data_IF_571614858122
#
_entry.id   IF_571614858122
#
_cell.length_a   1.000
_cell.length_b   1.000
_cell.length_c   1.000
_cell.angle_alpha   90.00
_cell.angle_beta   90.00
_cell.angle_gamma   90.00
#
_symmetry.space_group_name_H-M   'P 1'
#
loop_
_entity.id
_entity.type
_entity.pdbx_description
1 polymer ?
#
# COMPACT_ATOMS: atom_id res chain seq x y z
N UNK A 1 -3.57 11.05 -2.49
CA UNK A 1 -2.17 11.12 -2.80
C UNK A 1 -2.15 9.46 -3.20
N UNK A 2 -1.42 9.70 -5.10
CA UNK A 2 -1.45 8.79 -5.28
C UNK A 2 0.55 8.44 -5.48
N UNK A 3 0.98 7.16 -4.94
CA UNK A 3 2.62 7.18 -5.12
C UNK A 3 2.31 5.62 -4.97
N UNK A 4 4.01 5.45 -5.61
CA UNK A 4 4.26 4.06 -5.85
C UNK A 4 5.24 3.79 -4.62
N UNK A 5 5.36 5.11 -4.09
CA UNK A 5 6.14 4.97 -2.97
C UNK A 5 5.84 5.66 -1.53
N UNK A 6 6.13 5.03 -0.39
CA UNK A 6 6.29 5.99 1.00
C UNK A 6 7.09 5.19 1.92
N UNK A 7 7.79 6.08 2.16
CA UNK A 7 9.31 6.30 2.78
C UNK A 7 8.80 6.98 4.35
N UNK A 8 8.41 6.44 5.06
CA UNK A 8 7.94 7.09 6.54
C UNK A 8 8.93 7.18 7.23
N UNK A 9 9.92 6.43 7.43
CA UNK A 9 10.56 6.55 8.24
C UNK A 9 10.24 5.79 9.78
N UNK A 10 10.95 6.00 10.50
CA UNK A 10 11.00 5.33 12.26
C UNK A 10 9.35 5.80 12.84
N UNK A 11 8.79 4.58 12.78
CA UNK A 11 7.50 5.08 13.16
C UNK A 11 7.35 4.91 14.43
N UNK A 12 8.20 4.31 15.03
CA UNK A 12 7.84 4.67 17.06
C UNK A 12 7.92 5.81 17.24
N UNK A 13 9.60 6.08 16.89
CA UNK A 13 9.91 7.53 17.59
C UNK A 13 9.02 8.58 16.92
N UNK A 14 8.62 9.04 15.56
CA UNK A 14 7.60 9.62 15.67
C UNK A 14 6.59 9.96 16.14
N UNK A 15 5.69 8.60 16.34
CA UNK A 15 4.38 8.53 16.80
C UNK A 15 4.04 8.70 18.42
N UNK A 16 5.26 8.16 18.83
CA UNK A 16 5.55 8.36 20.43
C UNK A 16 5.76 10.17 20.59
N UNK A 17 6.80 10.69 19.90
CA UNK A 17 6.49 12.48 20.06
C UNK A 17 5.11 12.95 19.42
N UNK A 18 4.69 12.33 18.42
CA UNK A 18 3.25 13.22 17.73
C UNK A 18 2.16 13.02 18.91
N UNK A 19 2.17 11.31 19.56
CA UNK A 19 1.17 11.33 20.95
C UNK A 19 1.87 11.89 22.23
N UNK A 20 2.87 12.41 22.28
CA UNK A 20 3.15 13.22 23.76
C UNK A 20 3.73 12.42 24.87
N UNK A 21 3.69 10.81 24.32
CA UNK A 21 3.71 9.78 25.27
C UNK A 21 4.96 9.31 25.47
N UNK A 22 6.23 10.13 24.95
CA UNK A 22 7.90 9.74 24.80
C UNK A 22 7.84 9.67 25.86
N UNK A 23 8.29 10.59 27.01
CA UNK A 23 8.37 10.18 28.41
C UNK A 23 8.00 9.08 29.46
N UNK A 24 6.33 9.21 29.45
CA UNK A 24 5.43 7.82 29.40
C UNK A 24 5.99 5.69 29.36
N UNK A 25 6.32 6.21 28.04
CA UNK A 25 7.31 5.39 26.84
C UNK A 25 9.04 5.06 27.82
N UNK A 26 9.52 6.14 27.88
CA UNK A 26 10.66 6.12 28.06
C UNK A 26 10.74 5.10 30.06
N UNK A 27 10.09 5.70 31.14
CA UNK A 27 9.85 5.41 32.43
C UNK A 27 8.97 4.18 32.45
N UNK A 28 8.30 3.45 31.75
CA UNK A 28 7.68 2.12 31.56
C UNK A 28 8.68 0.66 30.77
N UNK A 29 9.83 1.59 30.16
CA UNK A 29 10.70 0.58 29.43
C UNK A 29 11.47 0.18 30.40
N UNK A 30 12.01 1.07 31.31
CA UNK A 30 13.01 1.47 32.29
C UNK A 30 12.25 0.26 33.39
N UNK A 31 11.32 0.50 33.66
CA UNK A 31 10.88 -0.34 34.93
C UNK A 31 10.54 -1.84 34.29
N UNK A 32 10.46 -1.97 33.20
CA UNK A 32 10.87 -3.58 32.77
C UNK A 32 12.34 -3.78 32.18
N UNK A 33 13.38 -2.98 32.62
CA UNK A 33 14.93 -3.24 32.44
C UNK A 33 15.36 -3.03 30.86
N UNK A 34 14.21 -2.65 30.11
CA UNK A 34 14.59 -2.06 28.50
C UNK A 34 14.97 -0.55 28.71
N UNK A 35 15.50 -0.12 27.40
CA UNK A 35 15.74 1.25 26.72
C UNK A 35 14.71 1.58 25.91
N UNK A 36 14.47 2.82 25.38
CA UNK A 36 13.79 3.48 24.24
C UNK A 36 14.55 2.92 23.31
N UNK A 37 16.30 3.04 23.50
CA UNK A 37 17.31 2.79 22.28
C UNK A 37 16.76 1.51 21.65
N UNK A 38 16.99 0.42 22.73
CA UNK A 38 16.47 -1.04 22.20
C UNK A 38 15.64 -1.40 21.37
N UNK A 39 13.97 -0.09 21.39
CA UNK A 39 13.44 -0.01 20.00
C UNK A 39 13.98 0.25 18.47
N UNK A 40 15.20 0.85 18.54
CA UNK A 40 16.05 1.51 17.13
C UNK A 40 16.58 0.04 16.69
N UNK A 41 15.90 -1.19 16.80
CA UNK A 41 16.91 -2.38 15.97
C UNK A 41 14.99 -2.58 15.42
N UNK A 42 14.13 -2.43 15.55
CA UNK A 42 12.99 -2.65 14.96
C UNK A 42 12.87 -1.73 13.49
N UNK A 43 12.49 -2.67 12.65
CA UNK A 43 12.42 -2.44 11.04
C UNK A 43 11.60 -1.89 11.20
N UNK A 44 11.95 -0.68 10.28
CA UNK A 44 10.49 0.00 9.52
C UNK A 44 10.28 -0.27 8.56
N UNK A 45 8.54 -0.30 8.00
CA UNK A 45 8.52 -0.56 6.68
C UNK A 45 9.16 0.12 5.60
N UNK A 46 10.33 0.19 4.68
CA UNK A 46 11.31 0.70 4.18
C UNK A 46 10.40 1.23 3.06
N UNK A 47 9.72 1.23 2.25
CA UNK A 47 8.55 0.90 1.54
C UNK A 47 8.61 2.25 0.30
N UNK A 48 9.78 2.89 0.00
CA UNK A 48 10.65 4.02 -0.88
C UNK A 48 11.78 3.71 -0.79
N UNK A 49 12.25 4.50 -2.09
CA UNK A 49 14.00 4.28 -2.19
C UNK A 49 14.35 5.64 -2.21
N UNK A 50 13.92 6.86 -2.27
CA UNK A 50 14.04 7.96 -1.98
C UNK A 50 13.61 9.06 -1.75
N UNK A 51 13.76 10.56 -2.35
CA UNK A 51 13.43 11.40 -2.30
C UNK A 51 11.54 11.25 -2.75
N UNK A 52 11.08 10.96 -3.57
CA UNK A 52 9.83 10.52 -4.12
C UNK A 52 8.99 9.84 -3.21
N UNK A 53 9.00 8.40 -2.41
CA UNK A 53 8.91 8.71 -1.46
C UNK A 53 8.87 9.44 0.19
N UNK A 54 10.11 9.85 0.21
CA UNK A 54 9.76 10.20 1.25
C UNK A 54 9.14 11.98 1.52
N UNK A 55 8.92 12.68 0.25
CA UNK A 55 8.22 13.71 -0.11
C UNK A 55 6.96 13.11 0.28
N UNK A 56 6.11 11.89 -0.57
CA UNK A 56 5.17 11.49 0.14
C UNK A 56 4.63 11.05 1.43
N UNK A 57 5.44 10.83 2.06
CA UNK A 57 5.30 10.69 3.40
C UNK A 57 5.55 12.09 4.32
N UNK A 58 6.29 12.98 3.77
CA UNK A 58 6.12 13.94 4.17
C UNK A 58 4.73 14.83 3.90
N UNK A 59 4.24 15.19 3.04
CA UNK A 59 2.98 15.34 2.52
C UNK A 59 2.08 14.61 3.46
N UNK A 60 1.79 13.65 4.28
CA UNK A 60 1.26 12.87 4.47
C UNK A 60 0.99 12.98 6.42
N UNK A 61 2.45 13.55 6.22
CA UNK A 61 2.66 14.18 7.96
C UNK A 61 2.22 15.64 8.04
N UNK A 62 2.31 16.53 7.43
CA UNK A 62 1.88 17.97 6.83
C UNK A 62 0.26 17.99 7.05
N UNK A 63 -0.04 17.38 5.97
CA UNK A 63 -1.94 17.11 5.98
C UNK A 63 -2.37 16.88 7.02
N UNK A 64 -1.84 15.90 7.83
CA UNK A 64 -2.36 15.17 9.11
C UNK A 64 -2.48 16.30 10.11
N UNK A 65 -1.21 16.93 10.41
CA UNK A 65 -0.99 18.22 11.16
C UNK A 65 -1.79 19.63 10.58
N UNK A 66 -1.73 19.82 9.65
CA UNK A 66 -3.14 21.13 9.46
C UNK A 66 -4.07 20.66 9.19
N UNK A 67 -4.91 19.05 10.02
CA UNK A 67 -5.90 18.58 9.73
C UNK A 67 -6.76 18.53 8.36
N UNK A 68 -6.08 18.40 7.36
CA UNK A 68 -6.49 18.65 5.87
C UNK A 68 -7.07 17.21 6.04
N UNK A 69 -8.07 17.41 4.87
CA UNK A 69 -8.28 15.38 4.21
C UNK A 69 -7.22 15.40 3.17
N UNK A 70 -6.36 14.30 3.46
CA UNK A 70 -5.56 13.39 2.59
C UNK A 70 -5.20 12.13 3.05
N UNK A 71 -5.51 11.93 1.95
CA UNK A 71 -5.21 10.32 2.29
C UNK A 71 -4.06 9.11 1.28
N UNK A 72 -3.24 8.83 1.60
CA UNK A 72 -2.36 7.95 0.82
C UNK A 72 -2.83 6.79 0.30
N UNK A 73 -2.55 6.70 -0.86
CA UNK A 73 -2.59 5.23 -1.84
C UNK A 73 -0.99 4.71 -2.57
N UNK A 74 -1.09 3.60 -2.07
CA UNK A 74 0.18 2.92 -2.71
C UNK A 74 0.28 1.27 -2.49
N UNK A 75 1.26 0.66 -2.77
CA UNK A 75 1.64 -0.52 -2.58
C UNK A 75 2.06 -1.20 -1.55
N UNK A 76 1.49 -2.23 -0.61
CA UNK A 76 2.12 -2.76 0.37
C UNK A 76 3.02 -3.89 -0.39
N UNK A 77 3.96 -3.74 -0.53
CA UNK A 77 5.37 -4.17 -0.56
C UNK A 77 5.80 -5.38 0.09
N UNK A 78 6.23 -6.36 -0.28
CA UNK A 78 6.42 -7.77 0.58
C UNK A 78 7.88 -7.45 1.05
N UNK A 79 8.52 -7.49 0.29
CA UNK A 79 9.96 -6.87 1.04
C UNK A 79 10.34 -5.29 0.46
N UNK A 80 11.04 -4.44 1.76
CA UNK A 80 11.24 -3.21 1.34
C UNK A 80 12.30 -3.41 0.57
N UNK A 81 12.93 -2.09 0.89
CA UNK A 81 14.28 -1.40 0.04
C UNK A 81 15.27 -2.57 0.37
N UNK A 82 15.99 -3.03 -0.51
CA UNK A 82 16.95 -4.06 -0.14
C UNK A 82 17.65 -3.77 1.63
N UNK A 83 18.37 -4.81 2.18
CA UNK A 83 19.37 -4.57 3.18
C UNK A 83 20.67 -4.55 2.47
N UNK A 84 21.61 -3.45 3.11
CA UNK A 84 23.35 -2.92 2.29
C UNK A 84 23.84 -3.96 3.49
N UNK A 85 25.11 -4.56 3.44
CA UNK A 85 25.74 -5.28 3.75
C UNK A 85 27.21 -5.08 3.09
N UNK A 86 28.42 -4.54 3.37
CA UNK A 86 29.58 -4.40 3.00
C UNK A 86 30.28 -5.71 3.38
N UNK A 87 30.74 -6.79 2.04
CA UNK A 87 31.61 -7.77 2.03
C UNK A 87 32.39 -8.01 1.18
N UNK A 88 33.78 -8.06 1.72
CA UNK A 88 35.38 -8.17 0.82
C UNK A 88 35.02 -6.77 0.40
N UNK A 89 34.70 -5.10 0.80
CA UNK A 89 34.82 -4.25 0.98
C UNK A 89 33.54 -3.66 -0.70
N UNK A 90 32.84 -4.66 -1.24
CA UNK A 90 31.78 -4.84 -2.02
C UNK A 90 30.41 -4.83 -0.78
N UNK A 91 29.12 -3.88 -1.88
CA UNK A 91 27.99 -4.01 -2.06
C UNK A 91 27.30 -5.25 -1.82
N UNK A 92 26.72 -5.82 -0.52
CA UNK A 92 25.79 -7.12 -0.70
C UNK A 92 24.16 -6.46 -0.73
N UNK A 93 23.84 -7.18 -1.47
CA UNK A 93 21.98 -6.66 -1.04
C UNK A 93 21.31 -8.14 -1.02
N UNK A 94 20.48 -8.15 0.15
CA UNK A 94 19.77 -8.97 0.66
C UNK A 94 18.56 -8.58 0.55
N UNK A 95 17.48 -9.75 1.26
CA UNK A 95 15.83 -9.33 1.04
C UNK A 95 16.14 -8.71 2.60
N UNK A 96 14.88 -7.72 2.53
CA UNK A 96 14.43 -6.88 3.60
C UNK A 96 12.68 -7.39 4.01
N UNK A 97 12.65 -8.20 5.10
CA UNK A 97 11.71 -9.03 4.99
C UNK A 97 11.31 -8.43 6.30
N UNK A 98 10.31 -7.29 6.41
CA UNK A 98 10.30 -6.04 7.25
C UNK A 98 8.85 -6.68 8.16
N UNK A 99 8.20 -7.81 7.43
CA UNK A 99 6.79 -8.49 7.99
C UNK A 99 7.65 -10.09 8.59
N UNK A 100 8.37 -10.01 8.82
CA UNK A 100 8.96 -11.56 9.23
C UNK A 100 8.35 -11.36 10.69
N UNK A 101 8.52 -10.92 11.57
CA UNK A 101 7.99 -10.51 13.31
C UNK A 101 6.28 -9.88 13.58
N UNK A 102 5.76 -10.17 12.52
CA UNK A 102 4.37 -8.86 11.98
C UNK A 102 5.12 -7.56 11.52
N UNK A 103 3.82 -7.57 11.59
CA UNK A 103 3.16 -5.94 11.14
C UNK A 103 2.40 -4.70 12.07
N UNK A 104 2.99 -4.17 13.24
CA UNK A 104 2.55 -3.32 13.86
C UNK A 104 2.08 -1.95 13.83
N UNK A 105 2.55 -1.72 12.32
CA UNK A 105 2.01 -0.51 11.69
C UNK A 105 0.89 -0.50 11.05
N UNK A 106 0.23 -1.12 10.70
CA UNK A 106 -0.66 -1.49 9.51
C UNK A 106 -1.76 -2.62 10.06
N UNK A 107 -3.18 -2.52 9.63
CA UNK A 107 -4.45 -2.85 10.29
C UNK A 107 -4.70 -3.60 9.06
N UNK A 108 -5.14 -4.59 8.78
CA UNK A 108 -5.77 -5.52 7.37
C UNK A 108 -6.90 -5.30 7.67
N UNK A 109 -7.88 -5.12 6.63
CA UNK A 109 -9.61 -4.25 6.41
C UNK A 109 -10.17 -5.08 5.31
N UNK A 110 -10.59 -6.52 5.87
CA UNK A 110 -10.98 -7.71 5.05
C UNK A 110 -12.29 -6.58 3.66
N UNK A 111 -13.33 -5.73 4.71
CA UNK A 111 -14.20 -5.09 3.72
C UNK A 111 -14.19 -4.26 2.50
N UNK A 112 -12.70 -3.70 2.88
CA UNK A 112 -12.58 -2.87 1.81
C UNK A 112 -11.93 -3.70 0.96
N UNK A 113 -11.86 -5.29 0.45
CA UNK A 113 -11.24 -5.54 -0.57
C UNK A 113 -11.42 -5.38 -1.91
N UNK A 114 -11.25 -5.38 -3.12
CA UNK A 114 -11.31 -4.69 -4.57
C UNK A 114 -10.67 -6.06 -5.49
N UNK A 115 -11.57 -7.02 -5.88
CA UNK A 115 -11.05 -7.62 -7.08
C UNK A 115 -10.29 -7.10 -8.62
N UNK A 116 -9.22 -7.18 -8.68
CA UNK A 116 -8.78 -6.50 -9.91
C UNK A 116 -8.58 -7.44 -10.89
N UNK A 117 -9.08 -7.20 -12.07
CA UNK A 117 -9.42 -8.39 -13.52
C UNK A 117 -7.82 -7.57 -14.38
N UNK A 118 -6.76 -8.64 -14.58
CA UNK A 118 -5.90 -8.51 -15.60
C UNK A 118 -6.44 -9.35 -17.04
N UNK A 119 -5.82 -9.29 -18.08
CA UNK A 119 -5.97 -9.71 -19.25
C UNK A 119 -5.77 -11.55 -19.08
N UNK A 120 -4.90 -11.88 -18.22
CA UNK A 120 -4.80 -13.46 -17.72
C UNK A 120 -4.61 -13.65 -16.46
N UNK A 121 -5.44 -12.99 -16.02
CA UNK A 121 -5.18 -13.01 -13.94
C UNK A 121 -6.08 -11.88 -13.43
N UNK A 122 -6.77 -12.22 -12.60
CA UNK A 122 -7.57 -12.00 -11.63
C UNK A 122 -6.82 -12.23 -9.85
N UNK A 123 -7.17 -10.58 -9.47
CA UNK A 123 -6.54 -11.11 -8.13
C UNK A 123 -7.28 -10.14 -7.12
N UNK A 124 -7.19 -10.55 -5.49
CA UNK A 124 -7.80 -9.65 -4.87
C UNK A 124 -6.75 -8.13 -4.47
N UNK A 125 -6.68 -7.45 -4.44
CA UNK A 125 -6.34 -5.93 -3.93
C UNK A 125 -6.73 -6.15 -2.22
N UNK A 126 -5.64 -6.22 -1.47
CA UNK A 126 -6.43 -6.22 0.14
C UNK A 126 -5.72 -5.37 0.93
N UNK A 127 -6.61 -3.98 1.23
CA UNK A 127 -5.99 -2.78 2.02
C UNK A 127 -5.41 -2.96 3.09
N UNK A 128 -4.75 -2.50 3.91
CA UNK A 128 -4.04 -2.30 5.01
C UNK A 128 -3.82 -0.86 5.11
N UNK A 129 -4.30 -0.30 6.38
CA UNK A 129 -4.63 0.74 6.78
C UNK A 129 -3.31 1.42 8.08
N UNK A 130 -2.68 2.62 7.02
CA UNK A 130 -1.29 2.65 8.15
C UNK A 130 -1.80 4.08 8.69
N UNK A 131 -1.73 4.22 10.27
CA UNK A 131 -2.40 5.60 10.96
C UNK A 131 -1.33 6.82 10.67
N UNK A 132 -1.26 7.86 9.89
CA UNK A 132 -0.65 9.00 10.12
C UNK A 132 -0.93 9.78 11.17
N UNK A 133 -0.39 9.69 12.24
CA UNK A 133 -0.67 10.66 13.45
C UNK A 133 0.32 11.89 13.16
N UNK A 134 -0.85 12.75 13.62
CA UNK A 134 -0.87 14.39 13.27
C UNK A 134 0.31 14.87 14.98
N UNK A 135 1.29 15.92 14.36
CA UNK A 135 2.15 16.51 15.55
C UNK A 135 0.89 17.44 16.10
N UNK A 136 1.12 17.33 17.55
CA UNK A 136 0.17 18.48 18.44
C UNK A 136 -1.06 18.42 17.92
N UNK A 137 -1.86 17.33 17.34
CA UNK A 137 -3.19 17.82 17.06
C UNK A 137 -3.76 16.13 17.24
N UNK A 138 -5.36 16.33 17.13
CA UNK A 138 -5.63 14.45 17.64
C UNK A 138 -6.35 14.26 16.31
N UNK A 139 -5.74 14.46 15.15
CA UNK A 139 -5.85 14.27 13.77
C UNK A 139 -5.21 13.38 13.04
N UNK A 140 -5.24 12.39 12.99
CA UNK A 140 -5.41 10.83 12.31
C UNK A 140 -5.29 11.12 10.46
N UNK A 141 -4.08 10.82 10.06
CA UNK A 141 -4.51 11.00 8.44
C UNK A 141 -4.14 9.34 8.03
N UNK A 142 -4.63 8.45 6.90
CA UNK A 142 -4.62 7.26 6.28
C UNK A 142 -3.64 7.33 5.34
N UNK A 143 -2.65 6.14 5.48
CA UNK A 143 -2.01 5.35 4.24
C UNK A 143 -2.55 4.34 4.10
N UNK A 144 -3.07 4.06 3.21
CA UNK A 144 -4.03 2.87 2.42
C UNK A 144 -3.18 2.22 1.80
N UNK A 145 -2.47 1.14 1.95
CA UNK A 145 -1.82 -0.11 0.87
C UNK A 145 -2.38 -1.00 0.23
N UNK A 146 -2.16 -1.10 -0.39
CA UNK A 146 -2.40 -2.67 -1.39
C UNK A 146 -1.70 -3.24 -1.37
N UNK A 147 -1.91 -5.13 -0.97
CA UNK A 147 -1.71 -6.02 -0.99
C UNK A 147 -2.29 -6.99 -1.70
N UNK A 148 -1.73 -7.37 -3.16
CA UNK A 148 -2.06 -8.23 -4.28
C UNK A 148 -2.11 -9.95 -3.14
N UNK A 149 -3.35 -10.80 -2.99
CA UNK A 149 -3.74 -11.80 -2.95
C UNK A 149 -4.40 -12.55 -3.98
N UNK A 150 -4.18 -13.92 -3.84
CA UNK A 150 -5.16 -14.43 -5.11
C UNK A 150 -6.35 -15.19 -4.95
N UNK A 151 -7.38 -15.12 -5.55
CA UNK A 151 -8.85 -15.48 -6.00
C UNK A 151 -8.85 -17.00 -5.01
N UNK A 152 -7.83 -17.78 -5.10
CA UNK A 152 -8.44 -18.54 -4.64
C UNK A 152 -6.70 -19.37 -4.50
N UNK A 153 -6.45 -19.19 -2.77
CA UNK A 153 -5.14 -19.69 -2.26
C UNK A 153 -4.38 -20.90 -2.21
N UNK A 154 -4.98 -22.11 -2.65
CA UNK A 154 -4.44 -23.20 -2.48
C UNK A 154 -5.29 -24.00 -3.32
N UNK A 155 -4.29 -25.10 -4.23
CA UNK A 155 -5.15 -26.75 -4.72
C UNK A 155 -5.07 -27.31 -4.39
N UNK A 156 -5.61 -27.77 -3.44
CA UNK A 156 -5.70 -29.12 -2.61
C UNK A 156 -5.59 -30.80 -3.28
N UNK A 157 -6.28 -30.13 -4.63
CA UNK A 157 -6.52 -31.65 -5.62
C UNK A 157 -4.73 -31.95 -6.51
N UNK A 158 -3.99 -30.27 -6.52
CA UNK A 158 -3.03 -30.40 -7.02
C UNK A 158 -1.68 -30.99 -6.29
N UNK A 159 -1.72 -30.32 -4.89
CA UNK A 159 -0.66 -31.02 -3.88
C UNK A 159 -1.12 -32.21 -3.78
N UNK A 160 -2.04 -32.77 -3.49
CA UNK A 160 -2.24 -34.44 -3.39
C UNK A 160 -1.75 -35.08 -4.86
N UNK A 161 -2.05 -34.38 -5.78
CA UNK A 161 -0.97 -35.33 -7.04
C UNK A 161 0.46 -34.99 -6.97
N UNK A 162 0.56 -34.52 -6.20
CA UNK A 162 2.68 -34.23 -6.11
C UNK A 162 2.62 -32.60 -7.00
N UNK A 163 2.22 -31.97 -7.27
CA UNK A 163 1.88 -31.30 -8.31
C UNK A 163 1.97 -30.06 -7.73
N UNK A 164 3.59 -29.71 -6.80
CA UNK A 164 3.36 -28.76 -5.78
C UNK A 164 3.47 -27.23 -6.02
N UNK A 165 4.05 -27.00 -7.19
CA UNK A 165 4.24 -26.00 -8.07
C UNK A 165 3.07 -25.32 -8.56
N UNK A 166 1.98 -26.09 -9.06
CA UNK A 166 1.17 -25.82 -9.56
C UNK A 166 -0.12 -25.37 -8.63
N UNK A 167 0.19 -26.19 -7.64
CA UNK A 167 -0.52 -25.92 -6.04
C UNK A 167 -0.47 -24.55 -5.54
N UNK A 168 0.43 -24.38 -6.16
CA UNK A 168 0.63 -22.60 -4.84
C UNK A 168 1.18 -21.32 -6.72
N UNK A 169 0.46 -21.82 -8.04
CA UNK A 169 0.92 -20.72 -8.97
C UNK A 169 0.40 -19.74 -8.98
N UNK A 170 -0.91 -19.54 -8.70
CA UNK A 170 -1.87 -18.63 -8.36
C UNK A 170 -1.31 -17.34 -7.26
N UNK A 171 -1.27 -18.12 -6.40
CA UNK A 171 -0.53 -17.20 -5.09
C UNK A 171 0.93 -16.76 -5.18
N UNK A 172 1.97 -17.36 -5.69
CA UNK A 172 3.20 -16.36 -6.87
C UNK A 172 2.75 -15.69 -7.35
N UNK A 173 1.71 -15.68 -8.19
CA UNK A 173 1.51 -15.06 -9.52
C UNK A 173 0.96 -13.45 -8.84
N UNK A 174 -0.03 -13.60 -7.99
CA UNK A 174 -0.34 -12.49 -7.61
C UNK A 174 0.46 -12.27 -6.23
N UNK A 175 1.23 -12.29 -5.18
CA UNK A 175 2.60 -11.97 -4.87
C UNK A 175 3.35 -10.96 -5.50
N UNK A 176 3.75 -11.72 -6.33
CA UNK A 176 4.85 -10.49 -7.30
C UNK A 176 4.33 -9.74 -7.30
N UNK A 177 2.88 -9.21 -8.13
CA UNK A 177 2.79 -8.08 -8.18
C UNK A 177 3.35 -6.75 -6.83
N UNK A 178 2.68 -7.33 -5.77
CA UNK A 178 3.53 -6.53 -4.60
C UNK A 178 4.31 -7.19 -4.04
N UNK A 179 5.30 -7.87 -4.45
CA UNK A 179 6.48 -7.94 -3.88
C UNK A 179 7.43 -7.47 -3.89
N UNK A 180 8.18 -6.71 -4.56
CA UNK A 180 9.55 -5.47 -4.39
C UNK A 180 8.87 -4.26 -5.15
N UNK A 181 9.71 -3.14 -4.91
CA UNK A 181 9.64 -1.74 -5.44
C UNK A 181 10.61 -1.70 -6.41
N UNK A 182 10.19 -1.32 -7.74
CA UNK A 182 10.83 -1.24 -8.98
C UNK A 182 11.65 -2.77 -9.14
N UNK A 183 10.86 -3.80 -9.76
CA UNK A 183 11.59 -4.96 -10.23
C UNK A 183 12.56 -4.80 -11.76
N UNK A 184 13.44 -4.51 -11.77
CA UNK A 184 14.29 -5.00 -13.12
C UNK A 184 13.08 -5.14 -14.58
N UNK A 185 13.64 -4.05 -15.12
CA UNK A 185 12.41 -4.12 -16.58
C UNK A 185 13.18 -4.31 -17.33
N UNK A 186 14.48 -4.69 -17.75
CA UNK A 186 15.17 -4.67 -19.33
C UNK A 186 14.35 -5.57 -20.12
N UNK A 187 13.68 -6.76 -19.29
CA UNK A 187 13.00 -7.69 -20.11
C UNK A 187 11.50 -7.11 -20.57
N UNK A 188 10.92 -7.71 -21.19
CA UNK A 188 9.17 -7.73 -21.63
C UNK A 188 8.55 -8.18 -20.36
N UNK A 189 8.72 -8.94 -19.34
CA UNK A 189 8.19 -9.71 -19.01
C UNK A 189 8.48 -8.76 -17.67
N UNK A 190 9.79 -8.08 -17.18
CA UNK A 190 9.61 -6.76 -16.23
C UNK A 190 8.77 -5.65 -16.41
N UNK A 191 9.20 -5.40 -17.86
CA UNK A 191 7.92 -4.30 -18.26
C UNK A 191 6.38 -4.27 -17.71
N UNK A 192 6.11 -5.66 -17.85
CA UNK A 192 4.50 -6.24 -17.50
C UNK A 192 4.49 -6.22 -16.33
N UNK A 193 5.55 -6.74 -16.04
CA UNK A 193 5.21 -6.42 -13.98
C UNK A 193 5.11 -5.50 -13.31
N UNK A 194 5.83 -4.16 -13.52
CA UNK A 194 6.10 -2.85 -13.54
C UNK A 194 4.39 -1.77 -13.85
N UNK A 195 4.12 -2.82 -15.20
CA UNK A 195 2.88 -2.02 -15.63
C UNK A 195 1.96 -2.46 -14.65
N UNK A 196 1.96 -3.98 -13.73
CA UNK A 196 0.78 -4.27 -13.20
C UNK A 196 0.79 -4.03 -12.13
N UNK A 197 1.73 -3.62 -10.98
CA UNK A 197 2.07 -3.01 -10.51
C UNK A 197 1.34 -1.33 -10.32
N UNK A 198 1.33 -0.48 -11.34
CA UNK A 198 1.02 0.47 -11.58
C UNK A 198 -0.53 0.44 -11.77
N UNK A 199 -1.07 -0.41 -12.53
CA UNK A 199 -2.35 -0.07 -12.87
C UNK A 199 -3.34 -1.03 -11.43
N UNK A 200 -2.68 -2.03 -10.43
CA UNK A 200 -2.83 -2.87 -9.47
C UNK A 200 -3.39 -1.78 -8.55
N UNK A 201 -2.83 -0.76 -8.10
CA UNK A 201 -2.75 0.37 -6.72
C UNK A 201 -3.50 1.39 -7.53
N UNK A 202 -3.54 1.80 -8.82
CA UNK A 202 -4.47 2.61 -9.22
C UNK A 202 -5.90 2.43 -9.17
N UNK A 203 -5.92 0.74 -9.96
CA UNK A 203 -7.54 0.80 -9.90
C UNK A 203 -8.23 0.21 -8.26
N UNK A 204 -7.51 -0.47 -8.03
CA UNK A 204 -7.85 -0.43 -6.36
C UNK A 204 -8.24 0.86 -5.51
N UNK A 205 -7.31 1.82 -5.65
CA UNK A 205 -7.48 2.94 -4.66
C UNK A 205 -8.57 3.87 -5.89
N UNK A 206 -8.73 3.73 -7.15
CA UNK A 206 -9.81 4.50 -7.77
C UNK A 206 -10.71 3.80 -7.54
N UNK A 207 -11.70 2.81 -7.05
CA UNK A 207 -12.08 1.65 -6.67
C UNK A 207 -13.08 2.08 -5.39
N UNK A 208 -11.86 2.39 -4.52
CA UNK A 208 -12.05 2.65 -3.07
C UNK A 208 -12.58 3.67 -2.98
N UNK A 209 -11.97 5.03 -3.58
CA UNK A 209 -12.91 6.59 -3.71
C UNK A 209 -13.96 6.44 -4.38
N UNK A 210 -14.44 6.17 -5.26
CA UNK A 210 -15.62 5.59 -5.68
C UNK A 210 -16.61 5.10 -4.79
N UNK A 211 -16.23 4.17 -3.66
CA UNK A 211 -17.60 3.20 -3.03
C UNK A 211 -17.64 4.36 -2.65
N UNK A 212 -15.82 5.11 -1.46
CA UNK A 212 -16.53 5.86 -0.69
C UNK A 212 -17.74 7.12 -0.56
N UNK A 213 -17.21 7.40 -2.24
CA UNK A 213 -18.18 8.81 -2.98
C UNK A 213 -19.74 8.30 -2.65
N UNK A 214 -19.87 7.02 -3.19
CA UNK A 214 -21.22 6.64 -3.25
C UNK A 214 -21.99 6.59 -1.66
N UNK A 215 -20.73 5.82 -1.02
CA UNK A 215 -21.31 6.04 0.54
C UNK A 215 -21.93 7.08 1.07
N UNK A 216 -21.06 7.89 0.93
CA UNK A 216 -21.19 9.31 1.87
C UNK A 216 -22.96 10.06 0.80
N UNK A 217 -23.26 9.12 0.06
CA UNK A 217 -24.73 9.70 -0.89
C UNK A 217 -24.44 10.56 -1.77
N UNK A 218 -23.36 11.06 -2.47
CA UNK A 218 -22.71 11.87 -3.36
C UNK A 218 -22.93 11.45 -4.83
N UNK A 219 -23.61 12.30 -5.63
CA UNK A 219 -23.21 12.01 -7.22
C UNK A 219 -22.44 11.77 -7.78
N UNK A 220 -22.10 10.53 -8.60
CA UNK A 220 -20.52 10.09 -8.91
C UNK A 220 -20.29 10.82 -10.14
N UNK A 221 -21.31 11.96 -11.14
CA UNK A 221 -20.69 12.57 -11.96
C UNK A 221 -20.12 14.00 -11.14
N UNK A 222 -20.39 14.48 -10.20
CA UNK A 222 -19.85 15.27 -9.27
C UNK A 222 -18.92 14.80 -8.32
N UNK A 223 -17.80 13.45 -8.95
CA UNK A 223 -17.01 13.61 -8.00
C UNK A 223 -15.81 14.54 -8.22
N UNK A 224 -15.29 15.15 -9.28
CA UNK A 224 -14.52 16.22 -9.29
C UNK A 224 -15.00 17.18 -7.82
N UNK A 225 -15.85 17.80 -7.70
CA UNK A 225 -16.35 18.98 -6.80
C UNK A 225 -16.10 18.30 -5.64
N UNK A 226 -15.71 17.58 -5.21
CA UNK A 226 -15.31 16.50 -3.43
C UNK A 226 -14.26 15.64 -3.62
N UNK A 227 -13.23 15.43 -4.75
CA UNK A 227 -12.16 14.38 -4.88
C UNK A 227 -10.91 15.48 -5.85
N UNK A 228 -9.87 15.23 -5.61
CA UNK A 228 -8.84 15.67 -5.87
C UNK A 228 -7.45 14.52 -5.85
N UNK A 229 -7.25 13.95 -7.34
CA UNK A 229 -6.40 13.17 -6.65
C UNK A 229 -4.33 13.69 -7.58
N UNK A 230 -3.60 13.52 -6.44
CA UNK A 230 -2.38 13.87 -6.84
C UNK A 230 -1.52 12.59 -6.85
N UNK A 231 -0.98 13.21 -8.44
CA UNK A 231 -0.22 11.79 -8.84
C UNK A 231 1.03 12.26 -8.59
N UNK A 232 2.17 11.38 -7.58
CA UNK A 232 3.26 11.14 -7.56
C UNK A 232 4.10 10.84 -8.53
N UNK A 233 4.89 11.50 -9.65
CA UNK A 233 5.72 10.90 -10.71
C UNK A 233 4.79 10.31 -11.55
N UNK A 234 4.94 9.83 -12.95
CA UNK A 234 4.64 9.32 -13.58
C UNK A 234 3.75 7.42 -13.08
N UNK A 235 4.05 7.32 -12.29
CA UNK A 235 3.68 5.60 -12.06
C UNK A 235 2.04 5.49 -11.65
N UNK A 236 1.36 6.78 -11.39
CA UNK A 236 0.27 6.45 -11.47
C UNK A 236 -0.96 6.89 -12.11
N UNK A 237 -0.25 7.42 -13.41
CA UNK A 237 -0.42 8.00 -14.84
C UNK A 237 -1.86 7.42 -15.48
N UNK A 238 -1.78 5.94 -15.05
CA UNK A 238 -2.94 4.95 -15.19
C UNK A 238 -4.04 5.44 -14.77
N UNK A 239 -4.57 5.79 -13.66
CA UNK A 239 -5.21 6.54 -12.99
C UNK A 239 -6.31 7.17 -13.68
N UNK A 240 -5.69 7.74 -15.09
CA UNK A 240 -6.93 8.71 -15.85
C UNK A 240 -7.06 8.10 -16.51
N UNK A 241 -6.91 6.98 -17.48
CA UNK A 241 -7.43 5.83 -18.71
C UNK A 241 -8.91 5.46 -17.43
N UNK A 242 -8.47 4.49 -15.95
CA UNK A 242 -8.83 3.78 -15.42
C UNK A 242 -10.40 4.56 -14.71
N UNK A 243 -9.86 5.98 -14.20
CA UNK A 243 -10.90 6.76 -13.77
C UNK A 243 -12.34 6.66 -15.11
N UNK A 244 -12.18 7.11 -16.44
CA UNK A 244 -12.90 7.54 -17.27
C UNK A 244 -13.58 5.89 -17.45
N UNK A 245 -12.70 4.87 -17.30
CA UNK A 245 -13.46 3.25 -17.63
C UNK A 245 -14.43 3.11 -16.26
N UNK A 246 -14.05 3.80 -15.49
CA UNK A 246 -14.55 3.70 -13.64
C UNK A 246 -15.92 4.09 -13.49
N UNK A 247 -16.10 5.79 -13.82
CA UNK A 247 -17.12 6.15 -14.71
C UNK A 247 -17.90 5.55 -15.54
N UNK A 248 -17.48 5.16 -16.96
CA UNK A 248 -18.32 5.17 -18.01
C UNK A 248 -19.38 3.62 -17.14
N UNK A 249 -18.34 2.72 -16.78
CA UNK A 249 -19.41 1.51 -16.53
C UNK A 249 -19.91 1.74 -15.08
N UNK A 250 -20.12 2.77 -14.35
CA UNK A 250 -21.17 3.26 -12.92
C UNK A 250 -22.27 3.77 -13.91
N UNK A 251 -21.95 4.80 -14.89
CA UNK A 251 -23.20 5.17 -15.92
C UNK A 251 -23.96 4.21 -16.84
N UNK A 252 -23.59 3.33 -17.36
CA UNK A 252 -24.00 2.46 -18.36
C UNK A 252 -24.83 1.39 -17.22
N UNK A 253 -24.72 1.27 -16.50
CA UNK A 253 -25.24 0.29 -15.18
C UNK A 253 -26.50 1.02 -13.94
N UNK A 254 -26.37 2.10 -14.67
CA UNK A 254 -27.48 3.08 -14.04
C UNK A 254 -28.77 3.30 -14.99
N UNK A 255 -27.98 2.97 -16.90
CA UNK A 255 -29.06 3.14 -17.88
C UNK A 255 -29.70 2.49 -18.12
N UNK A 256 -29.01 0.76 -17.45
CA UNK A 256 -29.77 -0.72 -17.67
C UNK A 256 -30.67 -0.77 -16.93
N UNK A 257 -30.63 -0.42 -15.59
CA UNK A 257 -31.04 -0.68 -14.38
C UNK A 257 -32.60 0.31 -14.16
N UNK A 258 -32.77 1.58 -15.57
CA UNK A 258 -33.84 2.35 -15.59
C UNK A 258 -34.68 1.65 -17.23
N UNK A 259 -34.21 1.37 -17.65
CA UNK A 259 -34.88 0.12 -18.89
C UNK A 259 -35.40 -0.61 -18.52
N UNK A 260 -35.80 -1.37 -17.35
CA UNK A 260 -36.84 -2.27 -16.81
C UNK A 260 -37.75 -1.41 -16.03
#
# INVERSE_FOLDING_TARGET
YFSAEFLVGRAIYNNLLCLGVEDDAREVLSSLGAKLSDLEEIEDAALGNGGLGRLAACFLDSAATLSLPLDGYGIRYKYGLFKQSIVDGFQKEEADDWTKYGDPWSRRNESDKVIINFANQTVVAVPYDMPIVAYGTKNIGTLRLWQAEPVNTFDFLKFNAQDYVNASIEQIKAEDISRVLYPNDDTREGKILRFKQQYFFCAASLADIVKKHKAAGYDIEKLYEKVTIQLNDTHPVISIPELISCLLYTSDAADEARSV
#
